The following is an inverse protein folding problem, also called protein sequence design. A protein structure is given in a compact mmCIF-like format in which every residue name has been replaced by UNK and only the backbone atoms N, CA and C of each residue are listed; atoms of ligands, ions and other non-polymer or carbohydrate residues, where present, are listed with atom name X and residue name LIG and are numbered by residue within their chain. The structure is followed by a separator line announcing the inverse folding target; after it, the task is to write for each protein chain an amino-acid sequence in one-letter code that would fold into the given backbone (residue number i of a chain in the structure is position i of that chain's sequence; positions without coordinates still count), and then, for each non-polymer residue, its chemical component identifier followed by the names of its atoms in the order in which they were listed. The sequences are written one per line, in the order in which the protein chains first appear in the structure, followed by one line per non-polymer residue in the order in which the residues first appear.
data_IF_238946198420
#
_entry.id   IF_238946198420
#
_cell.length_a   1.000
_cell.length_b   1.000
_cell.length_c   1.000
_cell.angle_alpha   90.00
_cell.angle_beta   90.00
_cell.angle_gamma   90.00
#
_symmetry.space_group_name_H-M   'P 1'
#
loop_
_entity.id
_entity.type
_entity.pdbx_description
1 polymer ?
#
# COMPACT_ATOMS: atom_id res chain seq x y z
N UNK A 1 -23.02 23.31 -25.46
CA UNK A 1 -21.37 23.23 -24.89
C UNK A 1 -21.01 22.30 -23.73
N UNK A 2 -21.69 21.81 -22.98
CA UNK A 2 -21.40 20.49 -22.12
C UNK A 2 -21.15 19.59 -22.97
N UNK A 3 -22.06 18.73 -23.62
CA UNK A 3 -21.83 17.45 -24.64
C UNK A 3 -20.51 17.74 -25.36
N UNK A 4 -20.14 19.11 -25.94
CA UNK A 4 -18.69 18.66 -27.01
C UNK A 4 -17.40 18.45 -26.18
N UNK A 5 -17.98 19.15 -24.80
CA UNK A 5 -16.48 18.97 -24.13
C UNK A 5 -16.37 17.43 -23.43
N UNK A 6 -17.52 16.86 -23.53
CA UNK A 6 -17.53 15.48 -22.69
C UNK A 6 -17.25 14.27 -23.70
N UNK A 7 -17.68 14.77 -24.89
CA UNK A 7 -17.32 14.11 -26.25
C UNK A 7 -15.86 14.17 -26.52
N UNK A 8 -15.54 15.50 -26.02
CA UNK A 8 -13.70 15.39 -26.56
C UNK A 8 -12.83 14.49 -25.76
N UNK A 9 -13.54 15.08 -24.36
CA UNK A 9 -12.71 14.40 -23.32
C UNK A 9 -13.09 12.64 -23.38
N UNK A 10 -13.69 12.11 -23.81
CA UNK A 10 -13.96 10.77 -23.86
C UNK A 10 -13.09 10.49 -25.67
N UNK A 11 -13.47 11.14 -26.57
CA UNK A 11 -12.50 11.36 -27.69
C UNK A 11 -10.94 11.01 -27.11
N UNK A 12 -10.58 12.09 -26.51
CA UNK A 12 -9.29 12.34 -26.56
C UNK A 12 -8.66 10.75 -25.40
N UNK A 13 -9.65 9.88 -25.04
CA UNK A 13 -9.04 8.69 -24.44
C UNK A 13 -8.30 7.46 -25.21
N UNK A 14 -9.47 8.30 -26.31
CA UNK A 14 -8.86 6.82 -27.40
C UNK A 14 -7.02 7.17 -27.60
N UNK A 15 -6.06 5.51 -27.77
CA UNK A 15 -4.83 5.70 -27.97
C UNK A 15 -4.66 6.08 -29.85
N UNK A 16 -5.11 5.49 -30.54
CA UNK A 16 -4.89 5.60 -31.97
C UNK A 16 -5.45 7.47 -32.49
N UNK A 17 -4.53 8.11 -33.24
CA UNK A 17 -5.11 9.24 -33.59
C UNK A 17 -5.85 9.59 -34.42
N UNK A 18 -5.73 8.43 -35.52
CA UNK A 18 -6.91 8.23 -36.43
C UNK A 18 -8.27 7.79 -35.65
N UNK A 19 -8.49 7.26 -34.88
CA UNK A 19 -9.55 6.99 -34.40
C UNK A 19 -10.49 8.17 -33.64
N UNK A 20 -9.11 9.01 -33.01
CA UNK A 20 -9.81 10.33 -32.25
C UNK A 20 -10.61 11.27 -33.25
N UNK A 21 -9.35 10.99 -34.76
CA UNK A 21 -9.88 12.62 -36.08
C UNK A 21 -11.15 11.71 -36.26
N UNK A 22 -11.71 10.01 -36.70
CA UNK A 22 -12.65 9.48 -37.05
C UNK A 22 -13.98 9.94 -36.56
N UNK A 23 -13.89 9.67 -34.84
CA UNK A 23 -14.75 10.18 -33.87
C UNK A 23 -14.89 11.88 -33.93
N UNK A 24 -13.86 12.62 -34.48
CA UNK A 24 -14.54 13.74 -33.93
C UNK A 24 -14.83 14.31 -35.23
N UNK A 25 -14.88 14.24 -36.55
CA UNK A 25 -15.95 13.84 -37.48
C UNK A 25 -17.09 13.74 -37.26
N UNK A 26 -17.29 12.63 -36.81
CA UNK A 26 -18.75 12.04 -36.05
C UNK A 26 -19.41 12.70 -35.41
N UNK A 27 -18.97 13.53 -34.09
CA UNK A 27 -19.54 14.10 -33.20
C UNK A 27 -19.82 15.73 -34.05
N UNK A 28 -18.63 16.17 -35.01
CA UNK A 28 -18.86 17.67 -35.78
C UNK A 28 -19.65 17.53 -36.17
N UNK A 29 -20.15 16.84 -37.41
CA UNK A 29 -21.12 16.03 -38.46
C UNK A 29 -22.73 16.58 -36.91
N UNK A 30 -22.94 15.39 -36.03
CA UNK A 30 -24.23 15.56 -35.55
C UNK A 30 -24.28 16.61 -34.76
N UNK A 31 -23.14 17.44 -34.34
CA UNK A 31 -23.36 18.40 -33.19
C UNK A 31 -23.52 20.02 -34.53
N UNK A 32 -23.50 19.73 -35.43
CA UNK A 32 -23.30 20.64 -36.84
C UNK A 32 -22.43 21.64 -36.60
N UNK A 33 -21.18 21.63 -36.37
CA UNK A 33 -20.17 22.27 -35.57
C UNK A 33 -18.82 22.26 -36.77
N UNK A 34 -18.02 22.98 -37.13
CA UNK A 34 -16.89 22.41 -37.95
C UNK A 34 -16.14 21.48 -37.32
N UNK A 35 -15.41 20.55 -38.62
CA UNK A 35 -14.42 19.54 -37.71
C UNK A 35 -13.19 20.22 -37.01
N UNK A 36 -12.96 21.32 -37.59
CA UNK A 36 -11.85 22.13 -36.85
C UNK A 36 -11.90 22.48 -35.32
N UNK A 37 -12.96 22.73 -35.50
CA UNK A 37 -13.15 23.21 -34.09
C UNK A 37 -13.32 22.24 -33.38
N UNK A 38 -13.88 20.85 -33.17
CA UNK A 38 -14.22 19.42 -32.53
C UNK A 38 -12.70 19.22 -32.37
N UNK A 39 -12.09 19.32 -33.30
CA UNK A 39 -9.92 18.15 -33.18
C UNK A 39 -9.50 19.14 -32.63
N UNK A 40 -9.88 20.41 -32.74
CA UNK A 40 -9.21 21.63 -31.30
C UNK A 40 -9.24 20.97 -30.14
N UNK A 41 -10.61 21.44 -29.71
CA UNK A 41 -11.26 20.57 -28.31
C UNK A 41 -10.60 19.32 -28.33
N UNK A 42 -10.78 18.38 -28.83
CA UNK A 42 -9.94 17.08 -28.49
C UNK A 42 -8.70 16.95 -28.11
N UNK A 43 -7.71 17.90 -29.08
CA UNK A 43 -6.69 18.53 -28.66
C UNK A 43 -6.20 18.91 -27.21
N UNK A 44 -6.84 19.77 -26.80
CA UNK A 44 -6.82 20.39 -25.66
C UNK A 44 -7.26 19.55 -24.75
N UNK A 45 -8.38 18.70 -24.73
CA UNK A 45 -8.77 17.70 -23.35
C UNK A 45 -7.34 16.39 -23.67
N UNK A 46 -7.16 16.21 -24.79
CA UNK A 46 -5.66 15.61 -24.80
C UNK A 46 -4.68 15.50 -24.41
N UNK A 47 -4.12 17.11 -24.16
CA UNK A 47 -3.05 17.89 -23.67
C UNK A 47 -3.18 18.08 -22.22
N UNK A 48 -4.30 17.92 -21.79
CA UNK A 48 -4.86 18.47 -20.72
C UNK A 48 -4.40 16.78 -19.72
N UNK A 49 -4.86 16.16 -20.61
CA UNK A 49 -4.78 14.46 -19.49
C UNK A 49 -3.53 14.15 -19.83
N UNK A 50 -2.79 14.09 -20.49
CA UNK A 50 -0.82 13.84 -20.79
C UNK A 50 -0.68 14.81 -19.56
N UNK A 51 -0.94 16.30 -19.26
CA UNK A 51 -0.41 17.45 -18.24
C UNK A 51 -0.54 16.27 -17.07
N UNK A 52 -1.94 16.25 -16.58
CA UNK A 52 -2.33 15.48 -15.54
C UNK A 52 -1.79 14.14 -15.32
N UNK A 53 -1.42 12.92 -16.13
CA UNK A 53 -1.10 11.46 -16.03
C UNK A 53 0.67 11.69 -15.55
N UNK A 54 1.09 13.31 -16.17
CA UNK A 54 2.51 13.32 -16.26
C UNK A 54 2.75 13.88 -15.16
N UNK A 55 2.00 14.59 -14.04
CA UNK A 55 1.52 15.51 -12.96
C UNK A 55 1.41 14.23 -11.75
N UNK A 56 0.88 13.00 -12.02
CA UNK A 56 0.44 12.20 -11.04
C UNK A 56 1.60 11.60 -11.09
N UNK A 57 2.52 11.03 -12.42
CA UNK A 57 3.63 10.26 -12.44
C UNK A 57 5.04 10.89 -11.22
N UNK A 58 5.05 12.45 -11.52
CA UNK A 58 5.61 13.17 -10.70
C UNK A 58 5.57 12.91 -9.41
N UNK A 59 4.43 13.19 -8.98
CA UNK A 59 4.21 12.66 -7.63
C UNK A 59 4.24 11.83 -6.80
N UNK A 60 3.58 10.34 -8.04
CA UNK A 60 4.44 9.40 -7.58
C UNK A 60 6.05 8.86 -7.56
N UNK A 61 7.07 9.12 -7.88
CA UNK A 61 8.02 9.27 -8.37
C UNK A 61 8.87 10.09 -7.23
N UNK A 62 8.43 11.61 -6.82
CA UNK A 62 8.53 12.14 -5.60
C UNK A 62 8.34 11.56 -4.22
N UNK A 63 7.26 11.00 -4.15
CA UNK A 63 6.95 10.56 -3.00
C UNK A 63 5.89 9.06 -2.79
N UNK A 64 7.52 8.16 -3.39
CA UNK A 64 6.65 6.60 -3.10
C UNK A 64 6.13 6.00 -2.29
N UNK A 65 6.16 6.88 -1.21
CA UNK A 65 5.90 6.45 0.25
C UNK A 65 4.10 6.72 0.32
N UNK A 66 3.80 7.66 -0.22
CA UNK A 66 2.44 7.75 -0.61
C UNK A 66 1.64 6.59 -1.25
N UNK A 67 2.36 6.05 -1.95
CA UNK A 67 1.41 4.91 -2.53
C UNK A 67 1.17 3.48 -2.10
N UNK A 68 2.23 3.66 -0.60
CA UNK A 68 2.22 2.26 0.00
C UNK A 68 1.21 2.27 1.24
N UNK A 69 0.81 4.01 1.02
CA UNK A 69 -0.39 3.98 2.29
C UNK A 69 -2.07 3.11 1.89
N UNK A 70 -2.40 2.68 3.13
CA UNK A 70 -3.52 1.81 2.76
C UNK A 70 -4.14 2.70 2.28
N UNK A 71 -4.77 2.14 1.06
CA UNK A 71 -6.23 3.82 0.28
C UNK A 71 -7.69 3.03 1.37
N UNK A 72 -7.82 2.52 2.14
CA UNK A 72 -8.61 2.39 3.36
C UNK A 72 -8.78 3.37 4.60
N UNK A 73 -10.15 4.03 4.30
CA UNK A 73 -9.86 5.24 6.12
C UNK A 73 -9.61 4.26 7.02
N UNK A 74 -9.30 4.64 8.49
CA UNK A 74 -9.29 3.99 9.54
C UNK A 74 -7.64 3.80 9.50
N UNK A 75 -7.17 2.79 8.12
CA UNK A 75 -5.36 2.79 8.52
C UNK A 75 -4.31 4.03 8.05
N UNK A 76 -3.59 4.05 9.16
CA UNK A 76 -2.76 5.26 8.57
C UNK A 76 -1.26 4.68 8.93
N UNK A 77 0.00 4.56 8.20
CA UNK A 77 1.16 3.95 8.79
C UNK A 77 1.72 4.72 8.61
N UNK A 78 2.28 5.53 9.75
CA UNK A 78 3.43 5.66 10.73
C UNK A 78 4.99 5.69 10.25
N UNK A 79 5.15 4.18 10.09
CA UNK A 79 5.98 3.52 9.71
C UNK A 79 5.62 2.93 8.46
N UNK A 80 6.28 2.93 7.68
CA UNK A 80 6.05 2.17 6.40
C UNK A 80 6.45 1.08 6.22
N UNK A 81 8.07 0.97 6.38
CA UNK A 81 8.83 0.09 6.49
C UNK A 81 8.48 -0.99 7.55
N UNK A 82 8.18 -0.77 8.60
CA UNK A 82 7.58 -1.63 9.81
C UNK A 82 6.22 -2.26 9.34
N UNK A 83 5.16 -1.42 9.06
CA UNK A 83 4.21 -1.43 8.43
C UNK A 83 3.95 -2.55 7.14
N UNK A 84 4.60 -2.57 6.11
CA UNK A 84 4.97 -3.66 5.31
C UNK A 84 5.29 -5.48 5.92
N UNK A 85 6.01 -5.16 6.47
CA UNK A 85 6.66 -5.87 7.41
C UNK A 85 5.73 -6.99 8.06
N UNK A 86 4.82 -6.14 9.02
CA UNK A 86 3.48 -6.48 9.77
C UNK A 86 2.23 -7.05 9.26
N UNK A 87 2.03 -6.95 7.84
CA UNK A 87 1.47 -6.96 6.77
C UNK A 87 2.02 -8.19 6.45
N UNK A 88 3.08 -8.57 5.87
CA UNK A 88 3.98 -9.68 5.22
C UNK A 88 3.59 -10.56 6.76
N UNK A 89 3.22 -10.41 8.06
CA UNK A 89 4.00 -11.24 8.75
C UNK A 89 2.40 -12.00 8.98
N UNK A 90 1.52 -11.21 8.90
CA UNK A 90 -0.68 -11.51 8.71
C UNK A 90 -0.42 -12.40 7.46
N UNK A 91 -0.15 -11.37 6.49
CA UNK A 91 -0.20 -12.68 5.01
C UNK A 91 0.16 -14.06 5.35
N UNK A 92 1.86 -14.47 5.89
CA UNK A 92 2.00 -15.29 5.87
C UNK A 92 1.48 -16.30 6.76
N UNK A 93 1.03 -15.80 8.09
CA UNK A 93 0.28 -16.37 9.14
C UNK A 93 -1.25 -17.18 8.92
N UNK A 94 -1.60 -16.45 7.81
CA UNK A 94 -3.18 -16.76 7.75
C UNK A 94 -2.72 -18.15 6.81
N UNK A 95 -1.88 -18.19 5.74
CA UNK A 95 -1.10 -19.25 4.51
C UNK A 95 -0.77 -20.15 5.59
N UNK A 96 -0.16 -20.12 6.14
CA UNK A 96 1.08 -20.82 7.02
C UNK A 96 0.84 -20.56 8.72
N UNK A 97 0.12 -20.98 9.23
CA UNK A 97 0.04 -20.85 10.79
C UNK A 97 0.89 -21.24 11.86
N UNK A 98 1.62 -22.65 11.21
CA UNK A 98 2.78 -22.68 11.83
C UNK A 98 3.89 -22.15 11.70
N UNK A 99 3.86 -21.17 11.47
CA UNK A 99 5.24 -20.05 11.28
C UNK A 99 4.82 -19.37 12.47
N UNK A 100 3.74 -18.97 13.07
CA UNK A 100 3.56 -18.67 14.63
C UNK A 100 4.29 -19.09 15.50
N UNK A 101 5.03 -20.27 15.42
CA UNK A 101 5.12 -21.24 16.63
C UNK A 101 6.82 -20.36 16.79
N UNK A 102 7.47 -19.75 15.52
CA UNK A 102 8.72 -19.25 15.19
C UNK A 102 8.79 -17.82 15.93
N UNK A 103 7.69 -17.52 16.06
CA UNK A 103 7.58 -15.91 16.42
C UNK A 103 7.03 -15.83 17.97
N UNK A 104 7.31 -16.57 18.80
CA UNK A 104 6.97 -16.88 20.45
C UNK A 104 6.99 -15.49 20.55
N UNK A 105 8.24 -14.50 20.55
CA UNK A 105 8.63 -13.28 21.45
C UNK A 105 8.08 -12.30 20.62
N UNK A 106 7.46 -12.07 19.53
CA UNK A 106 7.02 -11.03 19.08
C UNK A 106 5.87 -10.77 19.38
N UNK A 107 5.57 -9.70 20.19
CA UNK A 107 4.36 -9.50 20.46
C UNK A 107 3.31 -7.99 19.98
N UNK A 108 2.57 -7.67 19.87
CA UNK A 108 1.36 -7.20 19.28
C UNK A 108 1.75 -5.36 19.70
N UNK A 109 2.16 -4.95 20.75
CA UNK A 109 2.78 -4.07 21.40
C UNK A 109 3.73 -3.82 20.35
N UNK A 110 4.07 -4.49 20.19
CA UNK A 110 5.57 -3.81 18.82
C UNK A 110 5.59 -3.49 17.28
N UNK A 111 4.33 -3.89 17.11
CA UNK A 111 3.70 -3.13 16.11
C UNK A 111 3.37 -1.63 15.89
N UNK A 112 3.97 -1.12 14.86
CA UNK A 112 3.83 0.19 14.62
C UNK A 112 2.78 0.84 14.24
N UNK A 113 1.22 -0.21 13.41
CA UNK A 113 0.17 -0.16 13.65
C UNK A 113 -1.02 -0.61 14.59
N UNK A 114 -1.59 -0.04 15.15
CA UNK A 114 -2.36 -1.25 16.24
C UNK A 114 -3.35 -2.01 16.00
N UNK A 115 -3.76 -1.45 14.64
CA UNK A 115 -4.70 -2.19 14.22
C UNK A 115 -4.19 -3.83 13.50
N UNK A 116 -2.63 -3.54 12.95
CA UNK A 116 -1.96 -4.75 12.41
C UNK A 116 -1.82 -5.59 13.68
N UNK A 117 -1.29 -5.43 14.88
CA UNK A 117 -1.17 -5.77 16.15
C UNK A 117 -2.02 -6.33 16.96
N UNK A 118 -3.28 -5.65 16.87
CA UNK A 118 -4.43 -6.35 17.34
C UNK A 118 -4.77 -7.46 16.72
N UNK A 119 -4.83 -7.80 15.33
CA UNK A 119 -5.28 -8.61 14.71
C UNK A 119 -4.31 -9.66 14.50
N UNK A 120 -2.89 -9.56 14.39
CA UNK A 120 -1.76 -10.77 15.00
C UNK A 120 -1.54 -11.41 16.23
N UNK A 121 -2.10 -10.17 17.05
CA UNK A 121 -2.16 -10.87 18.53
C UNK A 121 -3.70 -11.97 18.77
N UNK A 122 -4.97 -11.54 18.05
CA UNK A 122 -5.78 -12.61 17.72
C UNK A 122 -5.73 -13.67 16.98
N UNK A 123 -5.11 -13.93 16.04
CA UNK A 123 -4.13 -14.45 14.96
C UNK A 123 -3.14 -15.89 16.07
N UNK A 124 -2.22 -15.49 16.89
CA UNK A 124 -1.56 -15.54 17.47
C UNK A 124 -2.19 -16.73 18.47
N UNK A 125 -3.06 -15.88 19.12
CA UNK A 125 -3.89 -16.37 20.46
C UNK A 125 -4.71 -17.85 20.05
N UNK A 126 -5.80 -17.60 18.64
CA UNK A 126 -6.15 -18.55 18.09
C UNK A 126 -5.31 -19.89 18.06
N UNK A 127 -3.87 -19.82 17.59
CA UNK A 127 -3.17 -21.08 17.13
C UNK A 127 -2.51 -21.50 18.33
N UNK A 128 -2.44 -20.72 19.41
CA UNK A 128 -2.23 -21.08 20.50
C UNK A 128 -3.12 -22.03 21.59
N UNK A 129 -4.00 -22.07 20.94
CA UNK A 129 -5.54 -22.37 21.22
C UNK A 129 -5.87 -23.61 20.62
N UNK A 130 -4.96 -23.77 19.92
CA UNK A 130 -5.22 -24.75 18.09
C UNK A 130 -6.46 -24.83 18.13
N UNK A 131 -7.09 -23.54 17.57
CA UNK A 131 -7.90 -22.93 16.81
C UNK A 131 -7.73 -22.58 14.95
N UNK A 132 -8.86 -22.59 14.32
CA UNK A 132 -8.29 -22.32 12.86
C UNK A 132 -7.95 -20.58 12.95
N UNK A 133 -6.90 -20.80 11.96
CA UNK A 133 -6.21 -19.31 11.99
C UNK A 133 -6.90 -19.05 10.90
N UNK A 134 -7.83 -18.02 11.09
CA UNK A 134 -8.50 -17.39 9.47
C UNK A 134 -8.94 -15.78 9.82
N UNK A 135 -9.61 -15.57 8.55
CA UNK A 135 -9.71 -13.57 9.18
C UNK A 135 -11.51 -13.99 9.63
N UNK A 136 -12.26 -14.83 9.39
CA UNK A 136 -13.54 -15.45 10.35
C UNK A 136 -13.36 -15.48 11.72
N UNK A 137 -12.04 -15.31 11.73
CA UNK A 137 -11.66 -15.72 13.85
C UNK A 137 -11.55 -13.50 14.56
N UNK A 138 -11.49 -13.23 13.30
CA UNK A 138 -11.03 -11.75 14.47
C UNK A 138 -12.38 -11.23 14.12
N UNK A 139 -12.36 -10.68 15.19
CA UNK A 139 -13.39 -9.77 16.04
C UNK A 139 -12.96 -8.49 16.32
N UNK A 140 -13.67 -7.44 16.64
CA UNK A 140 -14.03 -6.03 17.41
C UNK A 140 -13.03 -4.86 15.92
N UNK A 141 -13.23 -5.48 15.08
CA UNK A 141 -12.94 -4.65 13.57
C UNK A 141 -14.15 -4.22 12.64
N UNK A 142 -13.74 -3.01 12.43
CA UNK A 142 -14.97 -2.45 11.40
C UNK A 142 -14.57 -3.31 9.77
N UNK A 143 -15.72 -3.05 9.37
CA UNK A 143 -15.80 -3.43 7.85
C UNK A 143 -14.89 -3.38 7.08
N UNK A 144 -14.55 -1.70 7.19
CA UNK A 144 -13.11 -1.52 6.65
C UNK A 144 -11.97 -2.29 6.58
N UNK A 145 -11.77 -2.19 7.99
CA UNK A 145 -10.62 -3.10 8.77
C UNK A 145 -10.40 -4.28 8.09
N UNK A 146 -11.58 -4.98 8.03
CA UNK A 146 -11.78 -6.02 7.52
C UNK A 146 -11.66 -6.35 5.89
N UNK A 147 -11.97 -5.71 4.92
CA UNK A 147 -11.94 -5.29 4.13
C UNK A 147 -10.41 -5.40 3.50
N UNK A 148 -9.48 -4.27 4.67
CA UNK A 148 -7.87 -3.99 4.70
C UNK A 148 -7.40 -5.53 4.53
N UNK A 149 -7.85 -6.68 5.95
CA UNK A 149 -7.42 -7.50 6.08
C UNK A 149 -7.49 -8.58 4.93
N UNK A 150 -8.72 -8.65 4.36
CA UNK A 150 -8.72 -9.80 3.30
C UNK A 150 -7.75 -9.07 1.90
N UNK A 151 -7.09 -8.06 1.79
CA UNK A 151 -6.44 -7.61 1.00
C UNK A 151 -5.25 -8.36 1.13
N UNK A 152 -4.70 -8.31 2.56
CA UNK A 152 -3.66 -8.40 3.12
C UNK A 152 -3.29 -10.28 2.79
N UNK A 153 -4.56 -11.00 3.10
CA UNK A 153 -4.36 -12.16 2.85
C UNK A 153 -4.53 -12.45 1.56
N UNK A 154 -5.04 -12.14 0.35
CA UNK A 154 -4.51 -12.10 -0.77
C UNK A 154 -3.59 -11.94 -1.40
N UNK A 155 -2.25 -11.54 -0.96
CA UNK A 155 -1.44 -10.98 -1.18
C UNK A 155 -0.71 -12.27 -1.51
N UNK A 156 0.10 -12.55 -2.57
CA UNK A 156 0.92 -13.50 -2.76
C UNK A 156 2.51 -12.70 -2.97
N UNK A 157 2.85 -12.41 -2.03
CA UNK A 157 4.07 -11.84 -1.43
C UNK A 157 5.43 -12.52 -1.52
N UNK A 158 5.19 -13.56 -3.01
CA UNK A 158 6.54 -14.24 -2.62
C UNK A 158 6.28 -15.88 -2.15
N UNK A 159 7.41 -16.49 -1.58
CA UNK A 159 7.39 -17.90 -1.34
C UNK A 159 7.04 -18.03 -0.27
N UNK A 160 5.60 -18.73 0.73
CA UNK A 160 6.08 -18.78 2.23
C UNK A 160 7.10 -19.75 2.81
N UNK A 161 7.93 -18.84 3.27
CA UNK A 161 9.01 -19.44 3.63
C UNK A 161 9.52 -18.78 4.98
N UNK A 162 10.17 -19.93 5.99
CA UNK A 162 10.75 -19.77 7.75
C UNK A 162 11.44 -18.08 7.20
N UNK A 163 12.33 -17.73 6.47
CA UNK A 163 13.30 -16.78 6.15
C UNK A 163 13.06 -15.55 5.57
N UNK A 164 11.92 -15.27 4.97
CA UNK A 164 11.14 -14.51 4.47
C UNK A 164 10.20 -13.89 6.06
N UNK A 165 10.10 -14.50 6.46
CA UNK A 165 8.88 -14.57 7.55
C UNK A 165 9.98 -13.97 8.84
N UNK A 166 10.83 -14.70 9.36
CA UNK A 166 12.11 -14.19 10.18
C UNK A 166 12.59 -12.33 9.71
N UNK A 167 12.70 -12.54 8.64
CA UNK A 167 13.08 -11.19 8.10
C UNK A 167 12.30 -9.87 8.86
N UNK A 168 10.63 -10.57 8.46
CA UNK A 168 9.68 -9.56 8.73
C UNK A 168 9.95 -9.51 10.08
N UNK A 169 9.73 -10.15 11.22
CA UNK A 169 9.75 -10.43 12.46
C UNK A 169 11.22 -9.58 12.94
N UNK A 170 12.16 -8.99 12.18
CA UNK A 170 13.70 -8.75 13.22
C UNK A 170 13.12 -7.13 12.16
N UNK A 171 12.81 -6.72 11.17
CA UNK A 171 12.54 -5.60 10.68
C UNK A 171 11.37 -4.81 12.26
N UNK A 172 10.31 -5.71 12.37
CA UNK A 172 9.52 -5.11 13.34
C UNK A 172 10.34 -4.43 14.31
N UNK A 173 10.81 -5.84 15.31
CA UNK A 173 11.62 -5.69 16.13
C UNK A 173 12.67 -4.56 16.35
N UNK A 174 13.60 -4.18 15.31
CA UNK A 174 14.58 -3.35 14.82
C UNK A 174 13.99 -1.34 14.69
N UNK A 175 12.67 -1.80 14.33
CA UNK A 175 11.86 -0.37 13.71
C UNK A 175 11.02 -0.09 15.18
N UNK A 176 10.74 -1.06 16.22
CA UNK A 176 10.07 -0.49 17.78
C UNK A 176 11.75 -0.93 18.95
N UNK A 177 12.70 -1.24 18.48
CA UNK A 177 13.62 -0.71 19.45
C UNK A 177 14.12 0.49 19.19
N UNK A 178 14.58 1.18 17.82
CA UNK A 178 14.66 2.24 17.49
C UNK A 178 13.52 3.94 17.71
N UNK A 179 12.40 3.42 17.52
CA UNK A 179 10.93 4.36 18.12
C UNK A 179 11.06 4.38 19.73
N UNK A 180 11.67 3.27 20.42
CA UNK A 180 11.34 3.58 22.08
C UNK A 180 12.53 4.37 22.72
N UNK A 181 13.56 5.33 21.28
CA UNK A 181 14.63 5.78 22.22
C UNK A 181 14.13 7.50 22.55
N UNK A 182 13.58 7.51 23.55
CA UNK A 182 12.98 8.85 24.22
C UNK A 182 13.96 9.99 24.55
N UNK A 183 15.10 9.65 25.32
CA UNK A 183 16.02 10.33 25.98
C UNK A 183 17.24 10.01 24.93
N UNK A 184 18.05 11.16 25.39
CA UNK A 184 19.52 11.72 25.16
C UNK A 184 20.47 10.29 25.32
N UNK A 185 20.27 9.70 26.90
CA UNK A 185 21.49 8.77 26.95
C UNK A 185 20.75 7.27 26.51
N UNK A 186 19.24 6.77 26.16
CA UNK A 186 18.76 6.10 25.18
C UNK A 186 19.54 5.96 24.04
N UNK A 187 19.54 7.13 23.30
CA UNK A 187 20.05 7.12 22.37
C UNK A 187 21.87 6.99 21.75
N UNK A 188 22.29 6.99 22.97
CA UNK A 188 23.55 6.99 23.34
C UNK A 188 23.78 5.45 23.09
N UNK A 189 23.03 4.58 24.23
CA UNK A 189 22.72 3.12 24.29
C UNK A 189 22.88 2.34 22.70
N UNK A 190 21.64 3.26 22.26
CA UNK A 190 21.19 2.61 21.11
C UNK A 190 22.61 2.72 20.29
N UNK A 191 23.12 3.68 19.73
CA UNK A 191 24.25 3.79 18.64
C UNK A 191 25.54 3.19 19.09
N UNK A 192 25.79 3.03 20.43
CA UNK A 192 26.64 1.36 21.08
C UNK A 192 26.64 0.27 20.56
N UNK A 193 25.18 0.21 20.63
CA UNK A 193 24.26 -1.02 20.05
C UNK A 193 24.51 -2.02 18.69
N UNK A 194 24.55 -0.28 17.74
CA UNK A 194 24.53 -0.48 16.45
C UNK A 194 25.74 -0.37 16.03
N UNK A 195 26.72 0.25 16.43
CA UNK A 195 28.30 -0.29 15.96
C UNK A 195 28.75 -1.43 16.35
N UNK A 196 28.82 -2.07 17.67
CA UNK A 196 29.11 -3.09 17.64
C UNK A 196 28.53 -4.26 16.72
N UNK A 197 27.10 -4.17 16.66
CA UNK A 197 26.53 -5.08 15.66
C UNK A 197 26.92 -4.66 14.17
N UNK A 198 27.58 -3.53 13.67
CA UNK A 198 27.93 -3.18 12.38
C UNK A 198 29.56 -3.66 12.35
N UNK A 199 30.04 -4.16 13.25
CA UNK A 199 31.77 -4.65 13.60
C UNK A 199 32.62 -3.12 13.71
N UNK A 200 31.91 -2.13 13.54
CA UNK A 200 33.35 -0.78 13.76
C UNK A 200 33.68 -0.61 14.84
N UNK A 201 34.81 -1.72 15.21
CA UNK A 201 36.10 -1.29 15.77
C UNK A 201 36.57 0.01 15.32
N UNK A 202 36.29 1.12 16.30
CA UNK A 202 37.13 2.53 16.13
C UNK A 202 38.84 1.83 16.40
#
# INVERSE_FOLDING_TARGET
VKYLQESAELISSLGSSVQREVYAGRVAEAAKISLEAMKLEVSRAYKRRQTREKKKQEQIDLNPARNLQPKTKGFHYDNLKSAMAEEGILSRALREPALLDQCRQLRPEQFSCPQLGKAYGQLKNRHEQGLEVSLAGLSDFTSEEMAHFAMIAQRQDGPVNEQAFQDCVRIIQAEHQSSSVETESDMREYWEKMKQRKGYKG
#
